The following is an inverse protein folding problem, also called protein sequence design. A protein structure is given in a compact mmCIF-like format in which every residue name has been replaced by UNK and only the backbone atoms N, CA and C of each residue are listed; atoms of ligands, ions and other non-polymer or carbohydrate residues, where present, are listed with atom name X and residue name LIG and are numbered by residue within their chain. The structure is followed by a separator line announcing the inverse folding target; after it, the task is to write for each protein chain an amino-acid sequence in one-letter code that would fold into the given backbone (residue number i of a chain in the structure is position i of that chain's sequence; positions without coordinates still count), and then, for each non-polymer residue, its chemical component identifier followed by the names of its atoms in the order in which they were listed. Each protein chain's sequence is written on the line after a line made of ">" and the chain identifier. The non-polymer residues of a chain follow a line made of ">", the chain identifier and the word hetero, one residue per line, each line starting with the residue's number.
data_IF_752016612308
#
_entry.id   IF_752016612308
#
_cell.length_a   1.000
_cell.length_b   1.000
_cell.length_c   1.000
_cell.angle_alpha   90.00
_cell.angle_beta   90.00
_cell.angle_gamma   90.00
#
_symmetry.space_group_name_H-M   'P 1'
#
loop_
_entity.id
_entity.type
_entity.pdbx_description
1 polymer ?
#
# COMPACT_ATOMS: atom_id res chain seq x y z
N UNK A 1 43.25 -21.75 -4.50
CA UNK A 1 42.22 -23.00 -4.67
C UNK A 1 41.12 -22.62 -3.16
N UNK A 2 41.70 -22.10 -2.17
CA UNK A 2 40.50 -21.89 -0.82
C UNK A 2 39.22 -20.97 -1.06
N UNK A 3 39.66 -19.86 -1.99
CA UNK A 3 38.87 -18.87 -3.04
C UNK A 3 37.90 -19.64 -4.09
N UNK A 4 38.60 -20.31 -4.82
CA UNK A 4 37.43 -20.93 -5.87
C UNK A 4 36.36 -22.14 -5.47
N UNK A 5 37.17 -22.67 -3.94
CA UNK A 5 36.16 -23.97 -3.33
C UNK A 5 35.29 -22.92 -2.95
N UNK A 6 35.27 -22.06 -2.15
CA UNK A 6 34.16 -21.51 -1.43
C UNK A 6 33.11 -20.69 -2.19
N UNK A 7 33.53 -20.18 -3.44
CA UNK A 7 32.92 -19.65 -4.28
C UNK A 7 31.84 -20.59 -5.23
N UNK A 8 32.05 -21.83 -4.97
CA UNK A 8 31.23 -22.76 -5.56
C UNK A 8 30.77 -23.32 -4.57
N UNK A 9 31.11 -23.73 -3.62
CA UNK A 9 30.03 -23.61 -2.78
C UNK A 9 28.71 -23.07 -2.41
N UNK A 10 28.89 -21.75 -2.77
CA UNK A 10 28.02 -20.71 -2.44
C UNK A 10 27.53 -20.74 -3.44
N UNK A 11 27.62 -21.11 -4.50
CA UNK A 11 26.53 -21.23 -5.89
C UNK A 11 25.89 -22.24 -6.05
N UNK A 12 26.52 -23.38 -5.40
CA UNK A 12 25.86 -24.62 -5.23
C UNK A 12 24.54 -24.77 -3.85
N UNK A 13 24.81 -23.74 -2.74
CA UNK A 13 24.08 -23.34 -1.79
C UNK A 13 22.87 -22.58 -2.10
N UNK A 14 22.83 -21.31 -3.11
CA UNK A 14 22.05 -20.80 -3.81
C UNK A 14 20.76 -21.48 -4.55
N UNK A 15 21.75 -22.30 -5.54
CA UNK A 15 20.89 -23.20 -6.53
C UNK A 15 20.15 -24.00 -5.41
N UNK A 16 20.53 -25.02 -4.68
CA UNK A 16 19.63 -25.44 -3.52
C UNK A 16 18.65 -25.04 -3.15
N UNK A 17 18.62 -23.61 -2.70
CA UNK A 17 17.84 -22.87 -2.44
C UNK A 17 17.21 -22.14 -3.12
N UNK A 18 17.24 -22.02 -4.68
CA UNK A 18 16.42 -22.30 -5.69
C UNK A 18 15.24 -22.64 -6.31
N UNK A 19 16.14 -24.14 -5.80
CA UNK A 19 15.04 -25.31 -6.00
C UNK A 19 14.25 -25.60 -5.23
N UNK A 20 14.34 -25.74 -3.94
CA UNK A 20 13.68 -25.02 -2.40
C UNK A 20 12.26 -24.03 -3.44
N UNK A 21 12.58 -23.00 -3.49
CA UNK A 21 11.69 -22.14 -2.99
C UNK A 21 10.43 -22.11 -4.59
N UNK A 22 11.43 -22.60 -5.66
CA UNK A 22 10.46 -22.89 -7.17
C UNK A 22 9.65 -24.57 -6.87
N UNK A 23 9.90 -25.29 -6.16
CA UNK A 23 8.98 -26.02 -5.80
C UNK A 23 8.12 -26.12 -4.77
N UNK A 24 8.42 -25.11 -3.77
CA UNK A 24 7.50 -25.01 -2.46
C UNK A 24 6.42 -23.72 -2.72
N UNK A 25 6.86 -22.68 -3.59
CA UNK A 25 6.56 -21.46 -3.73
C UNK A 25 5.94 -21.09 -5.10
N UNK A 26 6.57 -21.63 -6.05
CA UNK A 26 6.59 -21.42 -7.64
C UNK A 26 6.31 -23.00 -8.13
N UNK A 27 5.24 -23.95 -7.86
CA UNK A 27 5.42 -25.19 -8.67
C UNK A 27 5.20 -24.62 -10.03
N UNK A 28 4.29 -24.08 -10.64
CA UNK A 28 3.75 -23.39 -11.88
C UNK A 28 4.49 -22.82 -13.03
N UNK A 29 6.15 -22.71 -11.96
CA UNK A 29 7.09 -21.94 -13.05
C UNK A 29 8.11 -23.47 -13.45
N UNK A 30 8.08 -24.40 -12.28
CA UNK A 30 8.84 -25.63 -13.21
C UNK A 30 9.13 -26.33 -14.00
N UNK A 31 8.02 -26.19 -14.74
CA UNK A 31 7.20 -26.89 -16.12
C UNK A 31 7.64 -26.13 -17.40
N UNK A 32 8.31 -24.82 -17.26
CA UNK A 32 8.58 -23.80 -18.15
C UNK A 32 9.57 -23.71 -18.35
N UNK A 33 10.16 -23.31 -19.86
CA UNK A 33 11.62 -23.53 -19.93
C UNK A 33 12.58 -22.98 -19.38
N UNK A 34 12.37 -21.92 -18.88
CA UNK A 34 13.44 -20.84 -18.31
C UNK A 34 12.35 -20.76 -16.33
N UNK A 35 12.54 -21.97 -15.58
CA UNK A 35 12.08 -21.66 -14.87
C UNK A 35 12.32 -20.72 -13.43
N UNK A 36 13.43 -20.50 -13.58
CA UNK A 36 13.95 -19.26 -12.43
C UNK A 36 14.00 -17.94 -12.94
N UNK A 37 13.64 -17.37 -14.42
CA UNK A 37 13.39 -16.28 -14.99
C UNK A 37 11.54 -16.09 -14.87
N UNK A 38 10.88 -17.11 -14.92
CA UNK A 38 9.92 -17.43 -14.74
C UNK A 38 9.02 -16.80 -13.17
N UNK A 39 10.17 -17.74 -12.45
CA UNK A 39 9.78 -17.41 -10.94
C UNK A 39 10.38 -16.02 -10.66
N UNK A 40 11.34 -15.46 -11.14
CA UNK A 40 11.75 -13.68 -11.11
C UNK A 40 10.44 -12.80 -11.33
N UNK A 41 9.95 -13.03 -12.45
CA UNK A 41 8.77 -12.39 -13.48
C UNK A 41 7.70 -11.84 -12.33
N UNK A 42 7.51 -13.37 -11.89
CA UNK A 42 6.45 -13.86 -11.00
C UNK A 42 6.40 -12.32 -9.33
N UNK A 43 7.84 -12.96 -9.36
CA UNK A 43 8.39 -12.46 -7.85
C UNK A 43 7.99 -10.61 -8.11
N UNK A 44 8.54 -10.36 -9.05
CA UNK A 44 8.07 -8.76 -9.70
C UNK A 44 6.89 -8.21 -9.56
N UNK A 45 5.85 -8.77 -9.95
CA UNK A 45 4.76 -9.01 -10.51
C UNK A 45 4.01 -8.64 -9.11
N UNK A 46 4.05 -9.83 -8.77
CA UNK A 46 3.55 -9.69 -6.99
C UNK A 46 3.88 -8.53 -5.83
N UNK A 47 5.28 -8.13 -5.99
CA UNK A 47 5.92 -7.20 -5.48
C UNK A 47 5.49 -5.51 -5.86
N UNK A 48 5.17 -5.57 -7.30
CA UNK A 48 4.34 -4.44 -7.64
C UNK A 48 3.21 -4.11 -7.24
N UNK A 49 2.59 -5.43 -7.13
CA UNK A 49 1.19 -5.75 -7.02
C UNK A 49 0.88 -5.35 -5.67
N UNK A 50 1.79 -5.48 -4.84
CA UNK A 50 1.99 -5.16 -3.05
C UNK A 50 2.42 -3.88 -2.89
N UNK A 51 2.91 -3.36 -3.26
CA UNK A 51 3.54 -1.95 -3.14
C UNK A 51 2.52 -0.90 -3.77
N UNK A 52 1.53 -1.32 -4.75
CA UNK A 52 0.53 -0.46 -5.43
C UNK A 52 -0.91 -0.73 -4.01
N UNK A 53 -1.14 -2.26 -3.57
CA UNK A 53 -1.98 -1.74 -2.21
C UNK A 53 -1.58 -1.03 -1.22
N UNK A 54 -0.03 -1.35 -0.99
CA UNK A 54 0.56 0.05 0.03
C UNK A 54 -0.11 1.05 -0.17
N UNK A 55 0.59 1.55 -1.46
CA UNK A 55 0.27 3.36 -1.95
C UNK A 55 -1.27 3.54 -1.81
N UNK A 56 -1.60 2.66 -2.45
CA UNK A 56 -3.13 3.28 -2.83
C UNK A 56 -4.03 3.16 -1.39
N UNK A 57 -3.66 2.22 -0.90
CA UNK A 57 -4.35 2.49 1.28
C UNK A 57 -3.55 3.27 2.37
N UNK A 58 -2.67 4.06 1.58
CA UNK A 58 -1.72 4.70 2.99
C UNK A 58 -1.13 3.65 3.66
N UNK A 59 -0.79 2.94 3.55
CA UNK A 59 0.37 2.07 4.23
C UNK A 59 1.76 2.44 4.44
N UNK A 60 2.57 2.67 5.35
CA UNK A 60 3.43 3.03 5.40
C UNK A 60 4.47 1.42 6.05
N UNK A 61 5.44 0.73 5.67
CA UNK A 61 6.14 -0.17 6.06
C UNK A 61 7.35 -0.22 7.30
N UNK A 62 8.15 1.24 6.98
CA UNK A 62 9.04 1.80 7.45
C UNK A 62 9.65 1.28 8.14
N UNK A 63 10.38 -0.27 7.48
CA UNK A 63 11.53 -1.05 7.51
C UNK A 63 11.48 -1.93 6.09
N UNK A 64 12.07 -0.99 4.80
CA UNK A 64 11.95 -2.13 3.68
C UNK A 64 13.76 -2.36 3.26
N UNK A 65 13.84 -3.62 4.55
CA UNK A 65 15.28 -3.84 4.65
C UNK A 65 15.34 -5.19 3.08
N UNK A 66 16.29 -5.87 2.73
CA UNK A 66 16.20 -6.68 1.71
C UNK A 66 15.63 -8.02 2.24
N UNK A 67 16.00 -8.20 3.53
CA UNK A 67 14.98 -9.33 4.54
C UNK A 67 13.83 -9.06 4.73
N UNK A 68 13.06 -7.95 4.61
CA UNK A 68 11.97 -7.45 5.37
C UNK A 68 10.62 -7.57 3.91
N UNK A 69 11.48 -8.16 2.85
CA UNK A 69 10.64 -7.76 1.71
C UNK A 69 10.39 -9.44 1.23
N UNK A 70 9.07 -10.10 0.99
CA UNK A 70 8.70 -10.88 0.88
C UNK A 70 8.70 -11.29 -0.73
N UNK A 71 8.97 -12.55 -1.20
CA UNK A 71 9.01 -13.35 -2.56
C UNK A 71 7.87 -13.28 -2.71
N UNK A 72 6.62 -13.73 -2.08
CA UNK A 72 5.88 -13.63 -2.55
C UNK A 72 4.81 -13.11 -2.60
N UNK A 73 5.30 -11.71 -2.45
CA UNK A 73 4.21 -10.58 -2.17
C UNK A 73 3.29 -10.18 -1.53
N UNK A 74 4.00 -10.97 0.04
CA UNK A 74 3.25 -10.43 1.77
C UNK A 74 3.55 -9.89 2.35
N UNK A 75 2.98 -8.52 2.75
CA UNK A 75 3.43 -7.80 4.31
C UNK A 75 4.04 -8.71 5.20
N UNK A 76 5.14 -8.28 5.64
CA UNK A 76 5.30 -9.31 6.96
C UNK A 76 6.69 -8.22 7.50
N UNK A 77 6.80 -8.61 8.77
CA UNK A 77 8.05 -7.80 9.72
C UNK A 77 6.86 -6.91 9.74
N UNK A 78 6.06 -7.25 10.45
CA UNK A 78 5.51 -5.98 11.05
C UNK A 78 6.20 -5.10 12.61
N UNK A 79 7.03 -4.28 11.73
CA UNK A 79 7.89 -3.46 13.06
C UNK A 79 6.76 -2.56 13.30
N UNK A 80 7.85 -0.67 12.66
CA UNK A 80 6.96 0.55 12.97
C UNK A 80 6.25 0.71 12.21
N UNK A 81 5.36 -0.18 11.51
CA UNK A 81 4.41 0.57 10.46
C UNK A 81 3.46 1.30 10.93
N UNK A 82 2.59 2.01 9.89
CA UNK A 82 1.45 2.80 10.17
C UNK A 82 0.36 2.87 8.61
N UNK A 83 -0.86 2.93 8.90
CA UNK A 83 -1.81 3.53 8.37
C UNK A 83 -1.81 5.18 8.06
N UNK A 84 -1.17 6.23 6.77
CA UNK A 84 -1.81 7.46 7.11
C UNK A 84 -2.74 8.18 7.76
N UNK A 85 -2.44 8.80 8.64
CA UNK A 85 -3.98 9.78 8.91
C UNK A 85 -4.28 10.69 7.94
N UNK A 86 -3.46 11.72 8.15
CA UNK A 86 -3.93 12.91 6.95
C UNK A 86 -2.72 12.58 6.30
N UNK A 87 -3.17 13.06 4.58
CA UNK A 87 -2.07 12.45 3.32
C UNK A 87 -0.92 13.24 3.38
N UNK A 88 0.56 12.16 3.59
CA UNK A 88 1.69 13.03 3.84
C UNK A 88 2.59 12.10 2.94
N UNK A 89 2.81 12.07 1.39
CA UNK A 89 3.96 11.69 0.28
C UNK A 89 5.58 11.67 1.72
N UNK A 90 5.91 12.22 2.17
CA UNK A 90 7.01 12.35 3.13
C UNK A 90 6.83 11.51 4.24
N UNK A 91 6.01 10.95 4.89
CA UNK A 91 5.54 10.53 6.19
C UNK A 91 6.49 9.44 6.89
N UNK A 92 6.71 9.66 7.64
CA UNK A 92 7.87 8.30 7.92
C UNK A 92 7.49 8.06 9.44
N UNK A 93 6.78 6.61 9.23
CA UNK A 93 6.74 6.20 10.31
C UNK A 93 7.40 5.68 11.44
N UNK A 94 8.99 5.26 10.75
CA UNK A 94 9.53 4.95 11.76
C UNK A 94 10.84 5.93 12.35
N UNK A 95 10.38 6.20 13.42
CA UNK A 95 11.51 7.55 14.04
C UNK A 95 13.11 7.42 13.98
N UNK A 96 13.23 6.13 14.37
CA UNK A 96 14.76 5.53 13.79
C UNK A 96 15.38 5.62 11.88
N UNK A 97 14.61 5.95 11.44
CA UNK A 97 14.62 6.41 9.73
C UNK A 97 14.49 7.89 9.57
N UNK A 98 15.86 8.70 10.47
CA UNK A 98 15.80 9.76 10.55
C UNK A 98 16.35 10.86 9.07
N UNK A 99 16.53 9.81 7.79
CA UNK A 99 16.75 10.30 6.69
C UNK A 99 15.38 10.17 5.53
N UNK A 100 14.14 9.32 6.25
CA UNK A 100 13.31 8.86 5.46
C UNK A 100 13.97 8.55 4.33
N UNK A 101 14.51 6.92 4.18
CA UNK A 101 14.56 6.45 3.63
C UNK A 101 13.67 5.20 3.03
N UNK A 102 12.71 5.34 4.20
CA UNK A 102 11.51 4.26 4.09
C UNK A 102 10.08 5.24 3.82
N UNK A 103 10.75 6.25 3.81
CA UNK A 103 9.28 7.02 3.76
C UNK A 103 8.25 6.68 2.77
N UNK A 104 6.74 7.15 2.86
CA UNK A 104 5.74 6.73 2.58
C UNK A 104 5.57 6.51 0.60
N UNK A 105 6.53 7.63 0.31
CA UNK A 105 6.71 7.67 -1.34
C UNK A 105 8.07 7.18 -1.48
N UNK A 106 9.11 6.48 -0.97
CA UNK A 106 10.26 6.02 -0.82
C UNK A 106 9.67 4.55 -1.14
N UNK A 107 8.73 3.87 -0.97
CA UNK A 107 8.39 2.57 -0.65
C UNK A 107 8.41 2.32 -2.19
N UNK A 108 8.06 2.43 -2.84
CA UNK A 108 8.19 2.32 -4.84
C UNK A 108 9.72 2.21 -4.68
N UNK A 109 10.98 3.43 -4.91
CA UNK A 109 12.27 2.99 -5.41
C UNK A 109 12.81 2.27 -4.65
N UNK A 110 12.33 2.09 -3.13
CA UNK A 110 12.74 1.06 -2.32
C UNK A 110 12.12 -0.52 -2.69
N UNK A 111 11.39 -0.20 -3.27
CA UNK A 111 10.97 -2.20 -3.66
C UNK A 111 11.69 -2.23 -4.99
N UNK A 112 12.12 -1.54 -5.68
CA UNK A 112 12.41 -1.85 -6.74
C UNK A 112 14.27 -1.99 -6.81
N UNK A 113 14.72 -1.37 -6.25
CA UNK A 113 15.87 -1.77 -5.79
C UNK A 113 16.28 -2.79 -4.77
N UNK A 114 15.35 -3.34 -3.72
CA UNK A 114 15.62 -4.75 -3.12
C UNK A 114 15.27 -5.76 -4.71
N UNK A 115 14.19 -5.47 -5.19
CA UNK A 115 14.43 -6.84 -6.51
C UNK A 115 15.84 -6.75 -7.19
N UNK A 116 16.42 -5.81 -7.23
CA UNK A 116 17.41 -5.19 -8.09
C UNK A 116 18.60 -5.89 -7.22
N UNK A 117 18.53 -5.97 -5.86
CA UNK A 117 19.33 -7.04 -4.74
C UNK A 117 19.36 -8.45 -5.11
N UNK A 118 17.93 -8.75 -5.37
CA UNK A 118 17.77 -10.25 -5.70
C UNK A 118 18.04 -10.82 -6.95
N UNK A 119 17.87 -9.89 -8.14
CA UNK A 119 17.99 -10.24 -9.30
C UNK A 119 19.69 -10.53 -9.23
N UNK A 120 20.39 -9.26 -8.66
CA UNK A 120 21.56 -9.64 -8.43
C UNK A 120 22.31 -11.04 -8.05
N UNK A 121 21.49 -11.44 -7.14
CA UNK A 121 21.79 -13.28 -6.37
C UNK A 121 21.06 -14.29 -7.02
N UNK A 122 20.56 -13.65 -8.31
CA UNK A 122 20.10 -15.13 -9.42
C UNK A 122 21.08 -14.73 -10.46
N UNK A 123 21.91 -14.12 -10.67
CA UNK A 123 22.55 -13.93 -11.97
C UNK A 123 23.74 -15.14 -12.06
N UNK A 124 23.63 -16.45 -11.61
CA UNK A 124 24.36 -17.59 -11.82
C UNK A 124 23.18 -18.53 -12.54
N UNK A 125 21.91 -17.81 -12.31
CA UNK A 125 20.86 -19.05 -13.01
C UNK A 125 20.44 -18.17 -14.40
N UNK A 126 20.36 -16.89 -14.33
CA UNK A 126 19.58 -16.10 -15.20
C UNK A 126 20.61 -15.08 -15.98
N UNK A 127 20.21 -14.74 -17.59
CA UNK A 127 21.45 -13.91 -18.02
C UNK A 127 21.13 -12.11 -17.59
N UNK A 128 22.04 -11.58 -17.72
CA UNK A 128 21.79 -10.15 -16.49
C UNK A 128 20.68 -9.41 -17.57
N UNK A 129 20.82 -9.96 -18.84
CA UNK A 129 19.62 -9.16 -19.78
C UNK A 129 18.27 -9.59 -19.69
N UNK A 130 18.13 -10.59 -19.34
CA UNK A 130 16.64 -11.43 -19.05
C UNK A 130 16.48 -10.58 -17.66
N UNK A 131 17.14 -10.60 -16.51
CA UNK A 131 16.88 -10.19 -15.16
C UNK A 131 17.07 -8.08 -14.93
N UNK A 132 17.36 -7.62 -16.67
CA UNK A 132 16.88 -6.59 -16.23
C UNK A 132 15.74 -5.80 -16.99
N UNK A 133 16.00 -7.13 -18.38
CA UNK A 133 13.77 -6.55 -18.97
C UNK A 133 13.10 -7.25 -18.25
N UNK A 134 13.98 -7.88 -17.12
CA UNK A 134 12.24 -8.49 -15.89
C UNK A 134 12.18 -7.05 -15.03
N UNK A 135 13.54 -6.39 -14.74
CA UNK A 135 13.29 -5.64 -13.31
C UNK A 135 12.54 -4.50 -14.27
N UNK A 136 12.56 -3.93 -15.33
CA UNK A 136 11.73 -3.07 -16.01
C UNK A 136 10.71 -3.25 -16.40
N UNK A 137 9.85 -3.97 -16.43
CA UNK A 137 8.52 -4.94 -15.84
C UNK A 137 8.04 -4.04 -14.28
N UNK A 138 8.54 -3.73 -13.38
CA UNK A 138 7.98 -3.37 -11.94
C UNK A 138 7.81 -2.15 -12.33
N UNK A 139 7.89 -0.83 -12.73
CA UNK A 139 7.24 -0.01 -12.64
C UNK A 139 5.87 0.47 -13.29
N UNK A 140 5.53 -0.06 -14.85
CA UNK A 140 4.96 -0.39 -15.55
C UNK A 140 3.49 -0.73 -14.30
N UNK A 141 4.16 -2.24 -14.22
CA UNK A 141 2.99 -3.48 -13.31
C UNK A 141 2.41 -2.36 -12.10
N UNK A 142 3.36 -1.94 -11.09
CA UNK A 142 3.40 -0.83 -10.17
C UNK A 142 2.23 0.48 -10.55
N UNK A 143 2.53 0.71 -11.59
CA UNK A 143 1.83 1.98 -12.12
C UNK A 143 -0.12 1.49 -12.57
N UNK A 144 -0.18 0.12 -12.90
CA UNK A 144 -1.31 -0.65 -14.22
C UNK A 144 -2.18 -0.23 -12.33
N UNK A 145 -1.57 -1.45 -11.54
CA UNK A 145 -2.13 -2.37 -10.20
C UNK A 145 -2.69 -0.62 -9.25
N UNK A 146 -2.26 0.10 -9.15
CA UNK A 146 -2.09 1.57 -8.60
C UNK A 146 -3.02 1.83 -9.23
N UNK A 147 -3.19 2.57 -10.23
CA UNK A 147 -4.10 3.58 -10.54
C UNK A 147 -5.76 2.62 -10.66
N UNK A 148 -5.28 1.44 -10.98
CA UNK A 148 -7.03 0.73 -11.05
C UNK A 148 -7.14 0.53 -9.98
N UNK A 149 -6.86 0.49 -8.39
CA UNK A 149 -6.93 0.51 -7.40
C UNK A 149 -7.77 1.92 -6.92
N UNK A 150 -6.95 2.88 -7.47
CA UNK A 150 -7.18 4.63 -6.81
C UNK A 150 -8.70 4.91 -8.29
N UNK A 151 -8.94 4.06 -9.24
CA UNK A 151 -9.67 4.23 -9.68
C UNK A 151 -11.50 3.64 -9.02
N UNK A 152 -11.22 2.33 -8.54
CA UNK A 152 -12.39 2.19 -7.52
C UNK A 152 -12.50 2.07 -6.47
N UNK A 153 -11.39 3.09 -5.81
CA UNK A 153 -11.39 3.99 -4.61
C UNK A 153 -12.29 5.02 -5.15
N UNK A 154 -11.94 5.67 -6.14
CA UNK A 154 -12.98 7.06 -6.72
C UNK A 154 -14.49 6.62 -7.07
N UNK A 155 -14.27 5.43 -7.70
CA UNK A 155 -16.12 4.35 -7.81
C UNK A 155 -15.67 4.35 -9.49
N UNK A 156 -15.22 4.81 -10.44
CA UNK A 156 -14.87 4.47 -11.78
C UNK A 156 -14.86 3.29 -11.98
N UNK A 157 -15.80 2.53 -12.67
CA UNK A 157 -15.74 1.08 -13.43
C UNK A 157 -14.81 0.86 -14.86
N UNK A 158 -14.04 1.94 -15.54
CA UNK A 158 -12.96 1.74 -16.53
C UNK A 158 -12.20 2.72 -16.75
N UNK A 159 -10.96 2.09 -17.31
CA UNK A 159 -9.58 3.30 -17.34
C UNK A 159 -10.29 3.86 -18.09
N UNK A 160 -9.86 5.40 -18.04
CA UNK A 160 -10.00 6.84 -18.85
C UNK A 160 -8.10 7.71 -18.77
N UNK A 161 -7.76 7.58 -19.70
CA UNK A 161 -6.30 8.75 -20.39
C UNK A 161 -6.05 9.70 -18.83
N UNK A 162 -7.04 10.29 -18.67
CA UNK A 162 -6.59 11.38 -17.72
C UNK A 162 -7.04 10.97 -16.17
N UNK A 163 -7.06 9.61 -15.93
CA UNK A 163 -7.38 9.33 -14.83
C UNK A 163 -6.04 9.34 -13.57
N UNK A 164 -5.11 9.26 -14.45
CA UNK A 164 -3.99 9.39 -13.58
C UNK A 164 -3.90 10.89 -13.30
N UNK A 165 -4.05 12.17 -14.02
CA UNK A 165 -4.04 13.27 -13.66
C UNK A 165 -4.75 13.81 -12.58
N UNK A 166 -5.99 13.38 -12.34
CA UNK A 166 -6.91 13.66 -11.16
C UNK A 166 -6.71 12.76 -10.28
N UNK A 167 -6.01 11.57 -10.02
CA UNK A 167 -5.54 11.12 -8.91
C UNK A 167 -4.45 11.93 -8.53
N UNK A 168 -3.80 12.39 -9.56
CA UNK A 168 -2.33 12.86 -8.53
C UNK A 168 -2.77 14.33 -8.27
N UNK A 169 -3.63 15.23 -9.01
CA UNK A 169 -4.34 16.78 -8.42
C UNK A 169 -4.78 16.66 -6.98
N UNK A 170 -5.78 15.58 -6.66
CA UNK A 170 -6.42 14.85 -5.48
C UNK A 170 -5.37 14.97 -4.58
N UNK A 171 -4.34 14.15 -4.88
CA UNK A 171 -3.19 13.54 -3.86
C UNK A 171 -2.57 15.00 -3.59
N UNK A 172 -2.07 16.46 -4.24
CA UNK A 172 -1.60 17.69 -4.10
C UNK A 172 -2.01 18.67 -2.99
N UNK A 173 -3.64 18.45 -3.54
CA UNK A 173 -4.55 18.93 -2.79
C UNK A 173 -4.77 18.10 -1.58
N UNK A 174 -4.55 17.27 -0.93
CA UNK A 174 -4.71 16.30 0.58
C UNK A 174 -3.27 16.88 0.89
N UNK A 175 -2.37 16.94 0.20
CA UNK A 175 -0.95 17.02 1.15
C UNK A 175 -0.82 18.62 1.70
N UNK A 176 -1.50 19.50 1.05
CA UNK A 176 -1.64 20.55 0.74
C UNK A 176 -2.42 21.25 1.77
N UNK A 177 -3.25 20.31 2.13
CA UNK A 177 -4.68 20.89 3.08
C UNK A 177 -4.57 19.88 4.75
N UNK A 178 -3.60 18.50 4.84
CA UNK A 178 -3.73 17.34 6.01
C UNK A 178 -5.04 17.25 5.56
N UNK A 179 -5.66 16.39 4.54
CA UNK A 179 -6.83 15.80 4.31
C UNK A 179 -6.50 14.22 5.06
N UNK A 180 -7.42 13.70 5.91
CA UNK A 180 -7.84 12.39 6.25
C UNK A 180 -7.68 11.48 5.03
N UNK A 181 -6.51 10.66 4.86
CA UNK A 181 -6.62 9.99 3.66
C UNK A 181 -7.64 8.66 3.58
N UNK A 182 -8.06 7.75 4.40
CA UNK A 182 -8.42 6.83 4.43
C UNK A 182 -10.00 7.75 4.74
N UNK A 183 -10.21 8.29 5.57
CA UNK A 183 -11.60 9.48 5.69
C UNK A 183 -12.02 9.53 4.57
N UNK A 184 -11.31 10.14 3.74
CA UNK A 184 -11.75 11.36 2.12
C UNK A 184 -12.32 10.30 1.14
N UNK A 185 -11.61 9.04 1.03
CA UNK A 185 -12.23 8.08 0.21
C UNK A 185 -13.71 7.58 0.39
N UNK A 186 -13.45 7.06 1.85
CA UNK A 186 -14.91 6.40 2.62
C UNK A 186 -16.11 7.21 2.21
N UNK A 187 -15.90 8.67 2.67
CA UNK A 187 -16.80 9.72 2.64
C UNK A 187 -17.29 10.45 1.41
N UNK A 188 -16.37 10.02 0.38
CA UNK A 188 -16.70 10.15 -1.34
C UNK A 188 -17.74 9.87 -1.91
N UNK A 189 -18.13 8.08 -1.09
CA UNK A 189 -18.58 7.12 -1.27
C UNK A 189 -20.08 7.51 -0.69
N UNK A 190 -20.17 8.25 0.86
CA UNK A 190 -21.55 7.71 1.55
C UNK A 190 -22.80 8.62 0.70
N UNK A 191 -22.82 9.82 -0.14
CA UNK A 191 -23.73 10.85 -0.60
C UNK A 191 -23.60 10.51 -2.27
N UNK A 192 -24.53 10.86 -2.80
CA UNK A 192 -24.40 11.70 -3.90
C UNK A 192 -23.09 12.84 -4.56
N UNK A 193 -22.40 12.44 -5.54
CA UNK A 193 -21.23 13.40 -5.93
C UNK A 193 -21.44 14.81 -5.39
N UNK A 194 -22.43 15.48 -5.68
CA UNK A 194 -21.96 16.45 -5.57
C UNK A 194 -22.55 16.91 -4.24
N UNK A 195 -23.32 16.23 -3.10
CA UNK A 195 -23.82 16.26 -1.45
C UNK A 195 -21.80 15.89 -1.00
N UNK A 196 -21.43 14.63 -1.31
CA UNK A 196 -20.20 14.53 -0.89
C UNK A 196 -18.80 15.40 -1.26
N UNK A 197 -19.30 15.97 -2.30
CA UNK A 197 -18.15 17.41 -2.64
C UNK A 197 -18.16 18.47 -1.96
N UNK A 198 -19.68 18.59 -1.94
CA UNK A 198 -20.13 19.89 -0.44
C UNK A 198 -19.85 19.76 0.74
N UNK A 199 -19.37 18.62 1.14
CA UNK A 199 -19.16 18.21 2.64
C UNK A 199 -17.67 17.84 2.79
N UNK A 200 -17.12 17.52 2.13
CA UNK A 200 -15.74 17.42 1.61
C UNK A 200 -14.80 18.97 1.47
N UNK A 201 -15.63 20.13 0.73
CA UNK A 201 -14.79 20.93 0.67
C UNK A 201 -14.24 21.85 2.00
N UNK A 202 -14.84 21.23 3.02
CA UNK A 202 -14.20 22.30 4.01
C UNK A 202 -13.09 21.61 4.73
N UNK A 203 -12.86 20.14 3.93
CA UNK A 203 -11.62 19.76 4.90
C UNK A 203 -10.17 20.22 3.99
N UNK A 204 -11.04 21.14 2.56
CA UNK A 204 -9.16 21.79 1.78
C UNK A 204 -9.03 23.19 2.48
N UNK A 205 -8.10 23.75 2.39
CA UNK A 205 -7.62 24.83 2.51
C UNK A 205 -7.62 25.73 1.32
N UNK A 206 -6.91 25.10 0.13
CA UNK A 206 -7.33 25.39 -1.12
C UNK A 206 -8.52 25.21 -1.86
N UNK A 207 -10.00 25.54 -1.08
CA UNK A 207 -10.82 25.49 -1.71
C UNK A 207 -11.52 25.70 -2.79
N UNK A 208 -11.01 26.52 -3.51
CA UNK A 208 -10.58 26.95 -5.53
C UNK A 208 -10.00 25.58 -5.64
N UNK A 209 -8.68 25.14 -5.70
CA UNK A 209 -8.17 23.98 -6.34
C UNK A 209 -9.09 23.14 -5.93
N UNK A 210 -9.90 22.90 -4.50
CA UNK A 210 -11.13 21.59 -4.46
C UNK A 210 -11.99 21.62 -5.88
N UNK A 211 -12.45 22.66 -5.77
CA UNK A 211 -13.97 23.13 -6.43
C UNK A 211 -13.35 22.89 -8.22
N UNK A 212 -12.36 23.31 -8.53
CA UNK A 212 -11.74 22.91 -9.96
C UNK A 212 -11.60 21.45 -10.07
N UNK A 213 -11.16 20.59 -9.02
CA UNK A 213 -10.87 19.10 -9.16
C UNK A 213 -12.21 18.71 -8.90
N UNK A 214 -13.12 19.05 -8.04
CA UNK A 214 -14.73 18.43 -8.07
C UNK A 214 -15.28 18.46 -8.99
N UNK A 215 -14.80 19.57 -10.23
CA UNK A 215 -15.78 19.66 -11.50
C UNK A 215 -15.16 18.43 -12.31
N UNK A 216 -13.82 18.34 -12.31
CA UNK A 216 -13.19 17.09 -13.21
C UNK A 216 -13.84 15.99 -13.28
N UNK A 217 -13.82 15.64 -11.48
CA UNK A 217 -14.65 14.27 -10.84
C UNK A 217 -15.94 13.84 -11.55
N UNK A 218 -16.65 14.88 -11.24
CA UNK A 218 -18.51 14.78 -11.77
C UNK A 218 -18.32 14.58 -13.28
N UNK A 219 -17.51 15.66 -14.11
CA UNK A 219 -17.49 14.85 -15.71
C UNK A 219 -16.86 13.89 -15.65
N UNK A 220 -15.69 13.41 -14.84
CA UNK A 220 -15.40 11.53 -14.76
C UNK A 220 -15.91 10.66 -14.74
N UNK A 221 -17.13 11.25 -13.82
CA UNK A 221 -18.72 10.07 -12.97
C UNK A 221 -19.49 10.35 -14.23
N UNK A 222 -19.86 11.29 -14.60
CA UNK A 222 -21.11 10.96 -16.01
C UNK A 222 -20.55 10.65 -16.89
N UNK A 223 -19.13 10.07 -17.37
CA UNK A 223 -18.57 9.37 -18.30
C UNK A 223 -18.64 8.16 -18.04
N UNK A 224 -18.63 7.84 -16.76
CA UNK A 224 -18.59 6.10 -16.28
C UNK A 224 -20.14 5.42 -16.95
N UNK A 225 -19.26 4.22 -17.27
CA UNK A 225 -20.73 3.56 -17.92
C UNK A 225 -21.70 3.20 -17.07
N UNK A 226 -21.64 2.86 -15.79
CA UNK A 226 -22.33 1.99 -14.44
C UNK A 226 -22.78 3.41 -14.05
N UNK A 227 -24.16 3.86 -14.74
CA UNK A 227 -24.85 4.97 -13.56
C UNK A 227 -25.67 4.29 -12.44
N UNK A 228 -25.43 5.35 -10.90
CA UNK A 228 -26.59 4.82 -10.33
C UNK A 228 -25.88 4.83 -9.26
N UNK A 229 -26.20 6.27 -7.91
CA UNK A 229 -25.97 6.42 -7.09
C UNK A 229 -25.79 5.70 -5.55
N UNK A 230 -26.86 4.57 -5.67
CA UNK A 230 -26.26 3.59 -4.73
C UNK A 230 -25.40 2.52 -5.32
N UNK A 231 -25.57 1.79 -6.04
CA UNK A 231 -24.61 0.88 -7.06
C UNK A 231 -22.95 1.51 -6.85
N UNK A 232 -22.82 2.88 -7.04
CA UNK A 232 -21.29 3.55 -6.55
C UNK A 232 -20.74 3.59 -5.62
N UNK A 233 -21.26 4.06 -4.64
CA UNK A 233 -21.64 3.88 -3.33
C UNK A 233 -21.08 2.62 -2.46
N UNK A 234 -21.94 2.12 -2.85
CA UNK A 234 -21.75 0.17 -2.52
C UNK A 234 -20.21 -0.11 -2.88
N UNK A 235 -20.25 0.64 -4.26
CA UNK A 235 -18.79 -0.62 -5.23
C UNK A 235 -17.04 0.43 -3.87
N UNK A 236 -17.50 1.95 -3.64
CA UNK A 236 -16.55 2.24 -2.89
C UNK A 236 -16.54 1.97 -1.78
N UNK A 237 -17.72 1.78 -0.82
CA UNK A 237 -17.52 1.36 0.47
C UNK A 237 -16.75 -0.13 0.61
N UNK A 238 -17.39 -1.11 -0.45
CA UNK A 238 -16.76 -2.41 -0.29
C UNK A 238 -15.02 -2.39 -0.96
N UNK A 239 -13.85 -0.97 -1.25
CA UNK A 239 -12.86 -0.75 -1.34
C UNK A 239 -12.05 -0.18 -0.73
N UNK A 240 -12.77 0.99 0.15
CA UNK A 240 -12.77 1.61 1.01
C UNK A 240 -12.46 1.49 2.56
N UNK A 241 -11.73 1.31 3.34
CA UNK A 241 -12.18 0.81 4.36
C UNK A 241 -12.37 1.92 5.43
N UNK A 242 -13.49 1.90 6.60
CA UNK A 242 -14.37 2.68 7.55
C UNK A 242 -12.93 2.64 8.36
N UNK A 243 -12.70 1.40 8.81
CA UNK A 243 -11.39 1.05 10.25
C UNK A 243 -10.25 0.94 9.18
N UNK A 244 -9.18 1.24 9.87
CA UNK A 244 -7.87 0.92 9.56
C UNK A 244 -7.13 1.36 11.05
N UNK A 245 -6.10 0.11 10.80
CA UNK A 245 -5.71 0.65 12.16
C UNK A 245 -4.32 1.89 12.38
N UNK A 246 -5.06 2.90 13.37
CA UNK A 246 -4.38 3.97 13.81
C UNK A 246 -3.29 3.85 14.63
N UNK A 247 -2.53 4.22 14.61
CA UNK A 247 -1.44 4.55 15.74
C UNK A 247 -1.83 4.89 17.23
N UNK A 248 -3.08 5.74 17.59
CA UNK A 248 -3.34 5.75 18.49
C UNK A 248 -4.56 4.99 19.42
N UNK A 249 -4.80 4.02 17.74
CA UNK A 249 -5.84 2.80 18.64
C UNK A 249 -4.82 2.25 19.34
N UNK A 250 -3.53 1.34 18.62
CA UNK A 250 -2.60 0.76 18.91
C UNK A 250 -2.24 1.19 19.95
N UNK A 251 -1.89 2.16 20.28
CA UNK A 251 -0.82 2.63 21.24
C UNK A 251 -2.69 2.33 22.76
N UNK A 252 -3.44 2.73 22.41
CA UNK A 252 -4.96 2.30 23.74
C UNK A 252 -4.50 1.21 23.88
N UNK A 253 -5.13 0.05 23.04
CA UNK A 253 -5.02 -1.30 23.12
C UNK A 253 -3.23 -1.74 23.66
N UNK A 254 -2.44 -1.20 23.71
CA UNK A 254 -0.62 -1.11 24.49
C UNK A 254 -1.00 -1.02 25.93
N UNK A 255 -1.15 -0.17 25.91
CA UNK A 255 -1.41 0.79 27.81
C UNK A 255 -2.46 0.07 28.08
N UNK A 256 -3.61 -0.38 27.63
CA UNK A 256 -4.64 -1.32 28.53
C UNK A 256 -3.95 -2.95 28.50
N UNK A 257 -3.24 -3.58 27.70
CA UNK A 257 -2.75 -4.58 27.62
C UNK A 257 -1.37 -4.86 28.63
N UNK A 258 -0.83 -3.74 28.85
CA UNK A 258 0.36 -3.77 29.99
C UNK A 258 -0.19 -3.70 31.08
N UNK A 259 -1.28 -3.11 31.45
CA UNK A 259 -2.17 -3.30 33.14
C UNK A 259 -3.03 -4.46 32.98
N UNK A 260 -2.94 -5.39 31.97
CA UNK A 260 -3.78 -6.77 32.36
C UNK A 260 -5.11 -6.61 31.53
N UNK A 261 -5.68 -5.65 30.69
CA UNK A 261 -6.84 -5.65 30.11
C UNK A 261 -6.69 -5.80 28.70
N UNK A 262 -6.79 -7.20 28.33
CA UNK A 262 -6.80 -7.36 26.76
C UNK A 262 -8.46 -7.04 26.14
N UNK A 263 -9.19 -6.14 26.36
CA UNK A 263 -10.40 -6.06 25.86
C UNK A 263 -10.37 -5.74 24.77
N UNK A 264 -9.70 -4.08 24.49
CA UNK A 264 -9.11 -3.64 23.10
C UNK A 264 -8.76 -3.86 22.45
N UNK A 265 -7.74 -5.24 22.70
CA UNK A 265 -6.98 -5.91 21.90
C UNK A 265 -7.91 -6.82 21.17
N UNK A 266 -9.15 -7.21 21.60
CA UNK A 266 -9.64 -8.67 21.33
C UNK A 266 -10.87 -7.28 20.14
N UNK A 267 -11.01 -6.11 20.47
CA UNK A 267 -12.08 -5.14 19.84
C UNK A 267 -11.81 -4.63 18.65
N UNK A 268 -10.29 -4.22 18.45
CA UNK A 268 -9.47 -3.70 17.59
C UNK A 268 -9.63 -5.46 16.44
N UNK A 269 -9.05 -6.71 16.84
CA UNK A 269 -9.06 -7.82 16.41
C UNK A 269 -11.02 -7.69 15.41
N UNK A 270 -11.43 -7.72 16.19
CA UNK A 270 -12.89 -7.85 15.97
C UNK A 270 -13.38 -6.70 14.62
N UNK A 271 -13.17 -5.49 14.93
CA UNK A 271 -13.19 -4.37 14.39
C UNK A 271 -12.76 -4.45 12.71
N UNK A 272 -11.03 -4.48 12.96
CA UNK A 272 -10.20 -4.95 11.51
C UNK A 272 -10.03 -6.20 10.35
N UNK A 273 -10.86 -6.88 11.39
CA UNK A 273 -11.00 -8.19 10.75
C UNK A 273 -12.38 -8.26 9.75
N UNK A 274 -13.32 -6.95 9.52
CA UNK A 274 -14.16 -6.65 8.68
C UNK A 274 -14.38 -5.04 8.56
N UNK A 275 -13.00 -4.36 7.75
CA UNK A 275 -12.79 -3.06 7.50
C UNK A 275 -13.93 -2.56 7.21
N UNK A 276 -14.60 -2.69 6.13
CA UNK A 276 -15.20 -2.80 5.39
C UNK A 276 -16.39 -2.73 5.54
N UNK A 277 -16.93 -2.82 6.86
CA UNK A 277 -18.52 -2.94 6.86
C UNK A 277 -19.15 -2.21 7.95
N UNK A 278 -19.89 -1.39 8.22
CA UNK A 278 -20.46 -0.68 9.54
C UNK A 278 -21.06 -1.73 10.47
N UNK A 279 -19.80 -1.08 12.06
CA UNK A 279 -20.44 -2.59 12.92
C UNK A 279 -21.27 -1.80 13.85
N UNK A 280 -22.28 -1.91 14.65
CA UNK A 280 -23.02 -1.43 15.89
C UNK A 280 -22.14 -1.04 16.65
N UNK A 281 -21.98 0.48 17.59
CA UNK A 281 -21.05 0.71 18.73
C UNK A 281 -19.65 0.98 18.67
N UNK A 282 -19.47 0.83 17.22
CA UNK A 282 -17.83 1.02 16.13
C UNK A 282 -17.65 1.99 16.19
N UNK A 283 -18.17 2.84 16.50
CA UNK A 283 -18.01 4.68 15.39
C UNK A 283 -17.15 4.96 15.86
N UNK A 284 -16.80 5.20 17.24
CA UNK A 284 -15.20 6.07 17.82
C UNK A 284 -13.86 5.33 16.85
N UNK A 285 -14.18 3.75 16.25
CA UNK A 285 -12.73 3.38 15.61
C UNK A 285 -12.86 4.13 13.63
N UNK A 286 -13.42 4.77 13.47
CA UNK A 286 -14.10 5.20 12.61
C UNK A 286 -13.53 6.56 12.70
N UNK A 287 -12.88 7.56 13.55
CA UNK A 287 -12.98 8.96 13.71
C UNK A 287 -11.64 9.13 13.40
N UNK A 288 -11.08 10.33 12.97
CA UNK A 288 -10.00 11.29 13.02
C UNK A 288 -9.50 10.95 14.74
N UNK A 289 -7.70 10.78 14.07
CA UNK A 289 -7.24 10.44 15.53
C UNK A 289 -7.57 12.23 16.60
N UNK A 290 -7.61 11.70 17.77
CA UNK A 290 -7.28 12.90 18.47
C UNK A 290 -6.03 13.68 18.32
N UNK A 291 -5.44 14.70 18.84
CA UNK A 291 -4.43 15.71 18.55
C UNK A 291 -3.22 15.02 19.33
N UNK A 292 -3.43 14.18 20.30
CA UNK A 292 -2.38 14.01 20.88
C UNK A 292 -1.78 12.47 20.09
N UNK A 293 -2.49 11.67 19.52
CA UNK A 293 -2.46 10.68 18.81
C UNK A 293 -1.95 11.18 17.50
N UNK A 294 -2.07 11.96 16.76
CA UNK A 294 -0.95 12.65 15.79
C UNK A 294 0.54 12.67 15.55
N UNK A 295 1.10 12.83 17.17
CA UNK A 295 2.35 12.87 17.22
C UNK A 295 3.08 11.39 17.99
N UNK A 296 2.54 10.24 17.80
CA UNK A 296 3.17 9.63 18.20
C UNK A 296 4.53 8.85 17.57
N UNK A 297 5.39 8.57 18.14
CA UNK A 297 6.79 7.90 17.62
C UNK A 297 6.64 7.10 18.02
N UNK A 298 6.97 5.81 16.91
CA UNK A 298 6.76 4.39 16.48
C UNK A 298 8.45 4.19 16.26
N UNK A 299 9.05 3.56 17.26
CA UNK A 299 10.57 3.36 16.60
C UNK A 299 10.63 1.71 16.84
N UNK A 300 11.83 1.21 15.93
CA UNK A 300 11.84 -0.38 16.03
C UNK A 300 12.63 -0.15 17.44
N UNK A 301 12.53 -0.85 18.63
CA UNK A 301 13.35 -0.94 20.01
C UNK A 301 13.70 -2.22 19.82
N UNK A 302 15.07 -2.29 18.94
CA UNK A 302 15.31 -3.80 19.37
C UNK A 302 16.44 -3.45 20.36
#
# INVERSE_FOLDING_TARGET
>A
TRKESSAASDVYKRQQLGEHVLALHFPECQELPEPYLAMFREIVERNAELIAKWQAYGFCHGVMNTDNMSILGITFDFGPFAFLDDFDAHFICNHSDDQGRYSFSNQVPIGQWNLSALAQALTPFISVEALRESLGLFLPLYQAHYLDLMRRRLGFTQAEDDDQQLVERLLQLMQNSGVDYSLFFRRLGEHAPEQALARLRDDFVDRNGFDAWAELYRERVARDPIQGQDLRGERMHAVNPLYILRNYLAQKAIDAAEAGDYSEVRRLHQVLSRPFEEQPGMDSYAERPPEWGKHLEISCSS
#
